data_IF_173701381295
#
_entry.id   IF_173701381295
#
_cell.length_a   1.000
_cell.length_b   1.000
_cell.length_c   1.000
_cell.angle_alpha   90.00
_cell.angle_beta   90.00
_cell.angle_gamma   90.00
#
_symmetry.space_group_name_H-M   'P 1'
#
loop_
_entity.id
_entity.type
_entity.pdbx_description
1 polymer ?
#
# COMPACT_ATOMS: atom_id res chain seq x y z
N UNK A 1 -0.37 -12.05 0.22
CA UNK A 1 1.04 -10.89 -0.04
C UNK A 1 1.99 -11.38 0.23
N UNK A 2 2.50 -11.68 1.64
CA UNK A 2 3.94 -12.12 1.77
C UNK A 2 3.93 -13.59 1.03
N UNK A 3 2.96 -14.38 1.48
CA UNK A 3 3.37 -15.52 0.34
C UNK A 3 3.25 -15.48 -1.19
N UNK A 4 2.04 -15.29 -1.19
CA UNK A 4 1.80 -14.66 -3.11
C UNK A 4 3.77 -13.90 -3.44
N UNK A 5 4.11 -13.33 -2.48
CA UNK A 5 5.14 -12.50 -3.06
C UNK A 5 6.62 -13.06 -2.99
N UNK A 6 6.58 -14.77 -2.79
CA UNK A 6 8.04 -15.19 -1.70
C UNK A 6 8.60 -14.55 -0.68
N UNK A 7 7.73 -13.69 0.00
CA UNK A 7 8.38 -12.56 1.07
C UNK A 7 9.11 -11.65 0.66
N UNK A 8 9.08 -11.24 -0.83
CA UNK A 8 9.70 -10.12 -1.45
C UNK A 8 8.61 -8.77 -1.08
N UNK A 9 7.53 -8.78 -0.67
CA UNK A 9 6.84 -7.47 -0.82
C UNK A 9 8.02 -6.48 0.54
N UNK A 10 8.22 -5.70 0.15
CA UNK A 10 8.11 -4.05 0.71
C UNK A 10 7.78 -3.09 0.99
N UNK A 11 7.66 -2.56 2.06
CA UNK A 11 7.11 -0.93 1.76
C UNK A 11 8.20 0.17 2.17
N UNK A 12 8.23 1.16 1.97
CA UNK A 12 9.27 2.47 2.15
C UNK A 12 8.62 3.29 2.43
N UNK A 13 8.08 3.90 4.09
CA UNK A 13 7.63 4.98 4.08
C UNK A 13 8.30 6.58 3.55
N UNK A 14 7.32 7.19 2.83
CA UNK A 14 7.96 8.10 2.19
C UNK A 14 7.30 9.80 3.03
N UNK A 15 5.99 9.29 3.37
CA UNK A 15 5.40 11.02 4.15
C UNK A 15 4.05 10.25 5.40
N UNK A 16 3.80 11.14 6.31
CA UNK A 16 3.03 11.05 6.99
C UNK A 16 2.42 12.09 7.06
N UNK A 17 0.88 12.48 7.09
CA UNK A 17 0.15 13.49 7.07
C UNK A 17 -0.82 13.17 8.37
N UNK A 18 -1.21 13.87 9.31
CA UNK A 18 -2.37 13.19 10.75
C UNK A 18 -2.66 14.42 11.84
N UNK A 19 -3.82 13.61 11.96
CA UNK A 19 -4.81 14.71 13.11
C UNK A 19 -5.42 13.41 13.82
N UNK A 20 -6.05 13.47 14.74
CA UNK A 20 -6.75 12.99 16.08
C UNK A 20 -7.68 12.17 15.02
N UNK A 21 -8.00 12.05 13.65
CA UNK A 21 -9.41 11.34 13.38
C UNK A 21 -8.69 10.64 12.31
N UNK A 22 -7.71 11.27 11.44
CA UNK A 22 -7.29 10.47 10.00
C UNK A 22 -5.65 10.49 10.13
N UNK A 23 -5.31 9.40 8.94
CA UNK A 23 -3.73 9.54 8.63
C UNK A 23 -3.62 9.58 7.42
N UNK A 24 -3.19 10.11 6.62
CA UNK A 24 -2.64 9.72 4.92
C UNK A 24 -0.87 9.80 4.77
N UNK A 25 -0.60 8.56 4.25
CA UNK A 25 0.37 7.93 4.42
C UNK A 25 0.72 7.79 2.59
N UNK A 26 2.12 8.43 2.52
CA UNK A 26 3.01 8.27 0.86
C UNK A 26 3.85 7.45 1.41
N UNK A 27 3.66 6.08 0.80
CA UNK A 27 4.91 4.89 0.50
C UNK A 27 5.17 4.36 -0.92
N UNK A 28 6.20 3.62 -0.72
CA UNK A 28 6.97 2.90 -1.85
C UNK A 28 6.58 1.78 -1.66
N UNK A 29 5.83 1.20 -2.51
CA UNK A 29 6.08 -0.39 -2.06
C UNK A 29 6.69 -1.53 -3.46
N UNK A 30 7.56 -2.15 -3.21
CA UNK A 30 8.42 -3.21 -4.05
C UNK A 30 7.83 -4.85 -3.95
N UNK A 31 7.56 -5.52 -4.80
CA UNK A 31 7.23 -6.72 -4.89
C UNK A 31 7.91 -7.68 -6.07
N UNK A 32 7.99 -8.52 -6.02
CA UNK A 32 8.48 -10.03 -7.16
C UNK A 32 7.29 -10.99 -7.02
N UNK A 33 6.32 -11.00 -8.31
CA UNK A 33 5.43 -12.50 -8.32
C UNK A 33 5.58 -12.91 -9.46
N UNK A 34 5.42 -14.67 -9.85
CA UNK A 34 5.90 -14.79 -11.11
C UNK A 34 6.27 -14.59 -12.36
N UNK A 35 7.94 -13.95 -11.67
CA UNK A 35 8.80 -13.40 -12.15
C UNK A 35 8.75 -11.84 -12.66
N UNK A 36 7.61 -11.23 -12.38
CA UNK A 36 7.21 -9.82 -12.63
C UNK A 36 7.97 -9.38 -11.20
N UNK A 37 8.15 -7.70 -11.56
CA UNK A 37 8.47 -6.72 -10.44
C UNK A 37 7.71 -5.54 -10.59
N UNK A 38 6.66 -5.61 -9.31
CA UNK A 38 6.51 -4.15 -8.95
C UNK A 38 7.14 -3.20 -8.03
N UNK A 39 7.05 -1.90 -8.77
CA UNK A 39 7.86 -0.77 -7.86
C UNK A 39 6.53 0.30 -7.97
N UNK A 40 6.06 0.81 -7.41
CA UNK A 40 4.68 2.14 -6.89
C UNK A 40 4.54 2.76 -5.66
N UNK A 41 4.28 4.07 -6.12
CA UNK A 41 3.90 5.17 -4.97
C UNK A 41 2.39 4.62 -4.82
N UNK A 42 1.50 4.45 -3.52
CA UNK A 42 0.33 4.39 -3.30
C UNK A 42 0.00 5.36 -1.83
N UNK A 43 -1.08 5.63 -2.00
CA UNK A 43 -1.37 6.41 -0.55
C UNK A 43 -2.49 5.48 -0.12
N UNK A 44 -2.45 5.69 1.63
CA UNK A 44 -3.07 4.91 2.38
C UNK A 44 -3.76 6.36 3.39
N UNK A 45 -4.94 5.92 3.62
CA UNK A 45 -5.91 6.80 4.07
C UNK A 45 -6.63 6.08 5.46
N UNK A 46 -6.14 6.52 6.49
CA UNK A 46 -6.65 5.53 7.59
C UNK A 46 -7.65 6.79 8.48
N UNK A 47 -8.53 6.24 8.70
CA UNK A 47 -9.65 6.62 10.35
C UNK A 47 -9.46 5.98 11.09
N UNK A 48 -9.79 6.61 11.95
CA UNK A 48 -9.53 6.16 13.40
C UNK A 48 -10.44 7.00 14.36
N UNK A 49 -11.13 5.82 15.27
CA UNK A 49 -12.30 5.88 15.94
C UNK A 49 -11.92 5.31 17.36
N UNK A 50 -11.88 5.98 18.71
CA UNK A 50 -11.42 5.86 19.84
C UNK A 50 -9.74 4.80 19.88
N UNK A 51 -8.95 5.81 19.29
CA UNK A 51 -7.48 5.42 19.00
C UNK A 51 -7.54 3.78 18.14
N UNK A 52 -8.26 3.58 17.33
CA UNK A 52 -8.41 2.43 16.90
C UNK A 52 -8.89 2.94 15.37
N UNK A 53 -8.00 1.98 14.47
CA UNK A 53 -8.42 1.62 12.51
C UNK A 53 -9.68 1.47 12.58
N UNK A 54 -10.21 2.45 12.60
CA UNK A 54 -11.99 2.41 11.65
C UNK A 54 -12.20 1.75 9.85
N UNK A 55 -11.10 2.76 9.51
CA UNK A 55 -11.29 2.48 7.86
C UNK A 55 -10.08 2.66 7.82
N UNK A 56 -9.71 1.89 6.38
CA UNK A 56 -8.75 2.24 5.43
C UNK A 56 -8.87 1.85 3.89
N UNK A 57 -8.48 3.31 3.26
CA UNK A 57 -8.59 3.12 2.09
C UNK A 57 -6.77 3.11 1.24
N UNK A 58 -6.90 2.38 -0.13
CA UNK A 58 -5.51 2.28 -0.42
C UNK A 58 -5.62 3.19 -2.05
N UNK A 59 -5.05 3.92 -2.52
CA UNK A 59 -4.77 4.47 -3.44
C UNK A 59 -3.29 4.17 -4.11
N UNK A 60 -3.36 3.45 -5.30
CA UNK A 60 -2.31 3.44 -5.87
C UNK A 60 -1.95 3.91 -7.75
N UNK A 61 -0.73 4.66 -7.59
CA UNK A 61 -0.26 5.17 -8.44
C UNK A 61 -0.56 4.80 -9.58
N UNK A 62 -0.63 3.69 -10.23
CA UNK A 62 -1.63 3.56 -11.51
C UNK A 62 -2.09 1.76 -11.46
N UNK A 63 -3.47 2.48 -11.27
CA UNK A 63 -4.34 0.89 -11.06
C UNK A 63 -4.24 0.00 -11.78
N UNK A 64 -3.38 0.04 -13.66
CA UNK A 64 -3.62 -0.81 -13.94
C UNK A 64 -2.58 -2.01 -13.74
N UNK A 65 -1.30 -1.04 -13.65
CA UNK A 65 -0.18 -1.81 -13.32
C UNK A 65 -0.08 -2.47 -12.38
N UNK A 66 -0.80 -2.24 -10.95
CA UNK A 66 -1.10 -2.67 -10.20
C UNK A 66 -2.25 -4.24 -9.96
N UNK A 67 -3.32 -4.12 -11.03
CA UNK A 67 -4.40 -5.20 -11.54
C UNK A 67 -3.50 -6.15 -12.44
N UNK A 68 -2.58 -5.24 -12.87
CA UNK A 68 -2.05 -6.68 -14.05
C UNK A 68 -0.62 -7.69 -13.17
N UNK A 69 -0.34 -7.19 -11.81
CA UNK A 69 0.54 -7.54 -11.06
C UNK A 69 -0.34 -8.78 -9.97
N UNK A 70 -1.64 -8.33 -10.04
CA UNK A 70 -2.51 -8.88 -8.44
C UNK A 70 -3.52 -9.50 -9.16
N UNK A 71 -4.66 -9.62 -10.74
CA UNK A 71 -4.91 -10.35 -11.07
C UNK A 71 -5.20 -11.00 -12.24
N UNK A 72 -3.60 -11.45 -12.65
CA UNK A 72 -3.23 -12.53 -13.09
C UNK A 72 -2.97 -13.89 -11.97
#
# INVERSE_FOLDING_TARGET
>A
MREETGGTFRTALLSVQADDSHAVILHRWTAKRRGERVEMDDFNVYRFERGLVAERWEYVADQRAHDAFWCR
#
